data_IF_072465338563
#
_entry.id   IF_072465338563
#
_cell.length_a   1.000
_cell.length_b   1.000
_cell.length_c   1.000
_cell.angle_alpha   90.00
_cell.angle_beta   90.00
_cell.angle_gamma   90.00
#
_symmetry.space_group_name_H-M   'P 1'
#
loop_
_entity.id
_entity.type
_entity.pdbx_description
1 polymer ?
#
# COMPACT_ATOMS: atom_id res chain seq x y z
N UNK A 1 -1.06 -6.04 -37.17
CA UNK A 1 -0.56 -6.77 -36.29
C UNK A 1 -1.54 -6.97 -34.96
N UNK A 2 -0.94 -7.73 -34.46
CA UNK A 2 -2.10 -8.79 -33.40
C UNK A 2 -1.64 -7.80 -31.66
N UNK A 3 -2.71 -7.33 -31.08
CA UNK A 3 -1.96 -6.57 -29.55
C UNK A 3 -1.45 -7.16 -28.35
N UNK A 4 -0.35 -7.86 -28.37
CA UNK A 4 0.17 -8.58 -27.53
C UNK A 4 -0.38 -8.51 -26.32
N UNK A 5 -0.54 -7.30 -25.76
CA UNK A 5 -0.61 -6.95 -24.10
C UNK A 5 -2.25 -7.21 -23.87
N UNK A 6 -3.17 -7.02 -25.29
CA UNK A 6 -4.87 -7.45 -24.97
C UNK A 6 -4.93 -8.05 -24.11
N UNK A 7 -4.90 -9.35 -24.06
CA UNK A 7 -5.09 -10.40 -22.89
C UNK A 7 -5.17 -10.31 -21.21
N UNK A 8 -3.59 -9.69 -21.65
CA UNK A 8 -3.19 -9.52 -20.12
C UNK A 8 -3.83 -7.88 -19.17
N UNK A 9 -4.08 -6.79 -20.44
CA UNK A 9 -4.89 -5.77 -19.79
C UNK A 9 -6.10 -6.42 -19.22
N UNK A 10 -6.84 -7.27 -20.30
CA UNK A 10 -8.20 -7.33 -19.28
C UNK A 10 -8.18 -8.52 -18.06
N UNK A 11 -7.21 -9.40 -18.19
CA UNK A 11 -6.78 -9.85 -17.28
C UNK A 11 -6.50 -8.93 -15.62
N UNK A 12 -5.39 -8.00 -15.71
CA UNK A 12 -5.33 -7.19 -14.95
C UNK A 12 -6.41 -6.21 -14.05
N UNK A 13 -7.26 -5.69 -15.73
CA UNK A 13 -8.63 -4.79 -15.06
C UNK A 13 -9.66 -5.96 -14.50
N UNK A 14 -9.95 -7.35 -14.77
CA UNK A 14 -10.80 -8.09 -13.95
C UNK A 14 -10.33 -8.78 -12.32
N UNK A 15 -8.74 -8.74 -12.31
CA UNK A 15 -8.04 -8.83 -11.14
C UNK A 15 -8.38 -7.45 -10.49
N UNK A 16 -7.71 -6.54 -10.90
CA UNK A 16 -8.01 -5.12 -9.95
C UNK A 16 -9.66 -4.71 -9.77
N UNK A 17 -10.51 -5.11 -10.62
CA UNK A 17 -11.78 -5.15 -10.38
C UNK A 17 -12.67 -6.25 -9.25
N UNK A 18 -11.99 -7.37 -9.01
CA UNK A 18 -12.00 -8.46 -7.65
C UNK A 18 -11.51 -8.29 -6.52
N UNK A 19 -10.46 -7.16 -7.02
CA UNK A 19 -10.12 -6.43 -5.56
C UNK A 19 -10.23 -5.78 -4.60
N UNK A 20 -11.02 -4.79 -5.60
CA UNK A 20 -11.36 -3.30 -5.38
C UNK A 20 -13.15 -3.84 -4.78
N UNK A 21 -13.57 -4.80 -4.71
CA UNK A 21 -14.99 -4.80 -3.71
C UNK A 21 -14.81 -4.60 -2.38
N UNK A 22 -13.54 -4.73 -1.52
CA UNK A 22 -13.46 -5.00 -0.12
C UNK A 22 -12.95 -2.79 0.03
N UNK A 23 -12.64 -2.63 -0.98
CA UNK A 23 -11.64 -1.29 -0.79
C UNK A 23 -12.43 -0.64 0.28
N UNK A 24 -12.35 0.36 0.89
CA UNK A 24 -12.78 1.05 1.96
C UNK A 24 -13.37 1.93 2.01
N UNK A 25 -13.29 2.73 0.42
CA UNK A 25 -14.25 4.00 0.20
C UNK A 25 -15.67 3.34 -0.37
N UNK A 26 -15.82 1.87 -0.64
CA UNK A 26 -16.85 0.87 -1.29
C UNK A 26 -16.42 0.91 -3.03
N UNK A 27 -16.95 -0.17 -3.03
CA UNK A 27 -16.25 -0.98 -4.91
C UNK A 27 -17.27 0.29 -5.94
N UNK A 28 -18.10 0.99 -6.02
CA UNK A 28 -18.19 1.76 -6.76
C UNK A 28 -17.48 3.08 -7.32
N UNK A 29 -16.85 3.47 -5.82
CA UNK A 29 -15.29 4.62 -6.06
C UNK A 29 -14.35 3.94 -6.06
N UNK A 30 -13.80 2.78 -5.84
CA UNK A 30 -13.14 1.92 -6.56
C UNK A 30 -13.41 1.80 -8.23
N UNK A 31 -14.22 1.25 -8.64
CA UNK A 31 -14.71 0.91 -9.92
C UNK A 31 -14.45 1.87 -10.67
N UNK A 32 -14.75 3.10 -10.73
CA UNK A 32 -15.12 4.19 -11.21
C UNK A 32 -13.58 5.19 -11.25
N UNK A 33 -12.10 4.80 -10.16
CA UNK A 33 -11.29 5.30 -10.50
C UNK A 33 -10.44 4.10 -11.81
N UNK A 34 -10.82 2.57 -11.12
CA UNK A 34 -10.18 2.03 -12.39
C UNK A 34 -10.52 2.09 -13.51
N UNK A 35 -11.80 2.30 -13.59
CA UNK A 35 -12.24 2.13 -15.22
C UNK A 35 -11.58 3.15 -15.56
N UNK A 36 -11.82 4.03 -15.73
CA UNK A 36 -11.33 5.82 -15.89
C UNK A 36 -9.81 5.91 -16.33
N UNK A 37 -8.63 4.91 -15.04
CA UNK A 37 -7.54 4.96 -15.49
C UNK A 37 -7.04 3.90 -16.68
N UNK A 38 -8.06 2.92 -16.33
CA UNK A 38 -7.76 2.59 -18.07
C UNK A 38 -8.63 2.89 -19.43
N UNK A 39 -9.47 4.05 -19.19
CA UNK A 39 -10.01 4.62 -20.26
C UNK A 39 -9.48 5.61 -20.74
N UNK A 40 -8.79 6.27 -19.84
CA UNK A 40 -7.37 7.08 -20.45
C UNK A 40 -6.72 7.02 -21.51
N UNK A 41 -6.14 5.95 -21.04
CA UNK A 41 -5.30 4.93 -21.87
C UNK A 41 -5.37 4.00 -23.00
N UNK A 42 -6.84 3.82 -23.22
CA UNK A 42 -7.26 3.37 -24.23
C UNK A 42 -6.70 3.04 -25.51
N UNK A 43 -6.38 4.21 -25.90
CA UNK A 43 -6.11 4.43 -27.23
C UNK A 43 -4.68 4.73 -27.71
N UNK A 44 -3.67 4.17 -26.76
CA UNK A 44 -1.94 3.98 -26.72
C UNK A 44 -1.82 2.44 -27.33
N UNK A 45 -0.89 3.00 -28.20
CA UNK A 45 -0.35 1.87 -29.35
C UNK A 45 0.90 1.22 -28.97
N UNK A 46 1.68 2.43 -28.48
CA UNK A 46 3.56 1.79 -27.72
C UNK A 46 3.07 1.24 -27.29
N UNK A 47 3.75 -0.26 -27.76
CA UNK A 47 4.01 -1.33 -27.11
C UNK A 47 4.85 -0.77 -25.60
N UNK A 48 5.87 -0.41 -25.43
CA UNK A 48 6.75 0.51 -24.46
C UNK A 48 6.12 0.64 -23.14
N UNK A 49 5.09 1.68 -23.60
CA UNK A 49 4.65 2.46 -23.14
C UNK A 49 3.35 1.45 -22.01
N UNK A 50 2.64 0.53 -22.91
CA UNK A 50 1.73 -0.32 -22.80
C UNK A 50 2.39 -1.34 -21.55
N UNK A 51 3.28 -1.44 -21.80
CA UNK A 51 4.11 -2.85 -20.83
C UNK A 51 4.57 -1.81 -19.92
N UNK A 52 5.08 -0.89 -19.78
CA UNK A 52 5.18 -0.14 -18.20
C UNK A 52 3.82 0.09 -17.44
N UNK A 53 2.85 0.72 -18.32
CA UNK A 53 1.43 0.68 -17.78
C UNK A 53 1.29 -0.19 -16.83
N UNK A 54 1.06 -1.56 -17.57
CA UNK A 54 0.85 -3.10 -17.00
C UNK A 54 2.12 -3.33 -15.58
N UNK A 55 3.16 -3.28 -15.72
CA UNK A 55 3.31 -2.99 -14.53
C UNK A 55 3.62 -2.24 -13.41
N UNK A 56 2.98 -0.93 -14.12
CA UNK A 56 2.42 -0.31 -12.85
C UNK A 56 1.15 -0.76 -12.40
N UNK A 57 0.04 -1.52 -13.05
CA UNK A 57 -1.14 -1.84 -12.49
C UNK A 57 -0.72 -3.25 -11.62
N UNK A 58 0.56 -4.29 -11.90
CA UNK A 58 0.79 -5.15 -10.86
C UNK A 58 1.11 -4.83 -9.86
N UNK A 59 2.22 -3.18 -10.01
CA UNK A 59 2.83 -2.92 -8.61
C UNK A 59 1.32 -2.98 -7.60
N UNK A 60 0.19 -1.92 -8.05
CA UNK A 60 -1.08 -1.75 -6.97
C UNK A 60 -1.30 -2.73 -6.94
N UNK A 61 -1.60 -4.05 -7.70
CA UNK A 61 -2.26 -5.25 -7.26
C UNK A 61 -1.26 -5.40 -5.90
N UNK A 62 0.19 -5.73 -5.94
CA UNK A 62 1.13 -6.07 -4.96
C UNK A 62 0.54 -5.09 -3.54
N UNK A 63 0.41 -3.84 -3.93
CA UNK A 63 0.20 -3.05 -2.42
C UNK A 63 -1.14 -3.57 -2.28
N UNK A 64 -2.07 -3.62 -3.05
CA UNK A 64 -3.30 -4.12 -2.20
C UNK A 64 -3.77 -5.38 -1.22
N UNK A 65 -2.71 -5.96 -1.88
CA UNK A 65 -3.04 -7.48 -1.46
C UNK A 65 -1.92 -7.18 0.39
N UNK A 66 -1.03 -6.54 -0.11
CA UNK A 66 0.00 -5.94 1.21
C UNK A 66 -1.29 -5.33 2.00
N UNK A 67 -1.86 -4.46 1.74
CA UNK A 67 -3.00 -3.77 2.73
C UNK A 67 -4.10 -4.63 2.73
N UNK A 68 -4.26 -6.20 2.27
CA UNK A 68 -5.36 -6.85 2.73
C UNK A 68 -4.41 -7.72 3.52
N UNK A 69 -3.42 -8.45 3.66
CA UNK A 69 -2.34 -8.63 5.09
C UNK A 69 -2.12 -8.42 5.85
N UNK A 70 -2.26 -6.83 5.94
CA UNK A 70 -1.90 -5.58 7.05
C UNK A 70 -3.25 -5.35 7.85
N UNK A 71 -4.32 -5.80 7.13
CA UNK A 71 -6.13 -5.68 7.61
C UNK A 71 -5.81 -6.80 8.68
N UNK A 72 -5.69 -8.05 8.24
CA UNK A 72 -5.68 -9.34 8.53
C UNK A 72 -4.68 -9.34 9.99
N UNK A 73 -3.62 -8.92 9.88
CA UNK A 73 -2.50 -9.19 10.72
C UNK A 73 -3.23 -8.15 12.22
N UNK A 74 -3.55 -7.04 11.63
CA UNK A 74 -4.00 -5.81 12.74
C UNK A 74 -5.56 -6.84 13.86
N UNK A 75 -6.09 -7.37 13.14
CA UNK A 75 -7.33 -8.01 13.42
C UNK A 75 -6.99 -8.98 14.12
N UNK A 76 -5.81 -10.04 13.51
CA UNK A 76 -5.45 -11.08 14.52
C UNK A 76 -4.95 -10.22 15.58
N UNK A 77 -3.75 -9.47 15.57
CA UNK A 77 -3.02 -9.12 16.70
C UNK A 77 -4.07 -8.51 18.02
N UNK A 78 -4.92 -7.51 17.36
CA UNK A 78 -6.11 -7.22 18.53
C UNK A 78 -7.15 -8.25 19.32
N UNK A 79 -6.72 -9.64 19.10
CA UNK A 79 -7.34 -10.86 19.12
C UNK A 79 -7.11 -11.38 20.11
N UNK A 80 -5.56 -11.49 20.05
CA UNK A 80 -4.54 -12.85 20.41
C UNK A 80 -3.61 -11.98 21.65
N UNK A 81 -3.01 -10.55 21.16
CA UNK A 81 -2.50 -9.77 22.12
C UNK A 81 -3.13 -8.81 22.83
N UNK A 82 -3.79 -8.96 23.56
CA UNK A 82 -4.49 -7.98 24.31
C UNK A 82 -3.42 -6.47 24.60
N UNK A 83 -3.70 -5.20 24.52
CA UNK A 83 -2.95 -4.39 24.19
C UNK A 83 -2.21 -4.34 25.62
N UNK A 84 -2.42 -4.34 27.11
CA UNK A 84 -1.95 -4.76 28.05
C UNK A 84 -0.08 -5.31 28.02
N UNK A 85 -0.29 -6.29 27.21
CA UNK A 85 1.22 -6.50 26.85
C UNK A 85 2.26 -6.25 26.04
N UNK A 86 1.58 -5.89 25.00
CA UNK A 86 2.74 -5.26 23.51
C UNK A 86 3.01 -3.75 24.06
N UNK A 87 1.99 -2.89 24.50
CA UNK A 87 2.45 -1.47 24.80
C UNK A 87 3.26 -1.33 25.89
N UNK A 88 3.19 -2.26 27.23
CA UNK A 88 4.55 -1.90 27.69
C UNK A 88 5.86 -2.39 27.86
N UNK A 89 6.04 -3.57 26.48
CA UNK A 89 6.97 -4.03 26.07
C UNK A 89 7.77 -2.87 25.04
N UNK A 90 6.74 -2.55 23.82
CA UNK A 90 6.97 -0.88 23.48
C UNK A 90 7.32 -0.02 23.96
N UNK A 91 6.82 0.22 25.12
CA UNK A 91 7.09 1.70 25.83
C UNK A 91 8.32 1.76 26.75
N UNK A 92 8.75 0.36 27.27
CA UNK A 92 9.78 -0.38 27.88
C UNK A 92 10.73 0.11 27.05
N UNK A 93 10.53 -0.75 25.63
CA UNK A 93 11.54 -0.60 24.50
C UNK A 93 12.35 1.02 24.32
N UNK A 94 10.63 2.08 24.29
CA UNK A 94 11.30 3.11 23.40
C UNK A 94 11.54 4.40 24.46
N UNK A 95 11.47 3.66 25.89
CA UNK A 95 11.35 4.59 27.17
C UNK A 95 13.72 4.10 27.40
N UNK A 96 14.06 3.24 26.48
CA UNK A 96 15.44 2.95 26.83
C UNK A 96 15.89 3.73 25.85
N UNK A 97 15.16 3.56 24.68
CA UNK A 97 16.26 4.39 23.37
C UNK A 97 15.89 6.16 23.43
N UNK A 98 15.01 6.81 24.39
CA UNK A 98 14.68 7.96 24.79
C UNK A 98 15.73 8.55 25.82
N UNK A 99 16.25 7.68 26.53
CA UNK A 99 17.64 7.58 27.28
C UNK A 99 19.14 7.67 26.73
N UNK A 100 18.94 7.52 25.57
CA UNK A 100 20.59 8.02 24.84
C UNK A 100 20.53 8.94 23.92
N UNK A 101 19.36 9.88 23.91
CA UNK A 101 19.79 11.17 23.56
C UNK A 101 21.55 11.67 23.98
N UNK A 102 22.32 11.99 23.39
CA UNK A 102 23.37 12.70 24.18
C UNK A 102 23.20 14.25 24.82
N UNK A 103 23.75 13.77 25.86
CA UNK A 103 23.23 15.41 26.57
C UNK A 103 24.04 16.41 25.56
N UNK A 104 23.42 17.07 24.72
CA UNK A 104 23.83 18.30 23.95
C UNK A 104 24.29 19.44 24.65
N UNK A 105 25.50 18.94 24.96
CA UNK A 105 26.62 19.88 26.45
C UNK A 105 26.11 21.01 25.81
N UNK A 106 25.28 21.94 26.89
CA UNK A 106 25.32 23.58 27.20
C UNK A 106 26.57 23.75 26.94
N UNK A 107 26.86 24.20 25.91
CA UNK A 107 27.69 25.34 25.72
C UNK A 107 27.60 26.54 26.64
N UNK A 108 28.53 26.76 27.07
CA UNK A 108 29.07 27.72 27.91
C UNK A 108 29.16 29.13 26.81
N UNK A 109 28.28 30.41 26.95
CA UNK A 109 28.73 31.44 26.45
C UNK A 109 28.19 32.59 27.34
N UNK A 110 29.19 32.69 28.56
CA UNK A 110 29.70 33.99 29.00
C UNK A 110 29.15 35.09 28.36
N UNK A 111 27.97 35.99 27.99
CA UNK A 111 28.27 37.79 28.56
C UNK A 111 27.30 38.14 29.30
#
# INVERSE_FOLDING_TARGET
>A
MTNIHRSEVIRLYKTLLYMGRDYPLGYPYFRDRCHRAFAKNREERDATKVATLLRHGHFVVAEMEALYFLKKYRTMKRRYYPEEQVDAQIDAKLKNIRDLEPDDGKKNKNL
#
